data_IF_583360865755
#
_entry.id   IF_583360865755
#
_cell.length_a   1.000
_cell.length_b   1.000
_cell.length_c   1.000
_cell.angle_alpha   90.00
_cell.angle_beta   90.00
_cell.angle_gamma   90.00
#
_symmetry.space_group_name_H-M   'P 1'
#
loop_
_entity.id
_entity.type
_entity.pdbx_description
1 polymer ?
#
# COMPACT_ATOMS: atom_id res chain seq x y z
N UNK A 1 -1.33 -1.49 -24.92
CA UNK A 1 -2.31 -1.21 -23.69
C UNK A 1 -2.10 -0.39 -22.69
N UNK A 2 -3.63 0.22 -22.20
CA UNK A 2 -2.90 1.30 -21.11
C UNK A 2 -3.43 0.26 -19.74
N UNK A 3 -2.58 0.81 -18.89
CA UNK A 3 -2.28 0.80 -17.48
C UNK A 3 -3.80 0.55 -16.96
N UNK A 4 -3.96 0.10 -15.60
CA UNK A 4 -4.79 0.72 -14.82
C UNK A 4 -4.31 1.48 -13.62
N UNK A 5 -4.91 2.40 -13.36
CA UNK A 5 -4.54 3.15 -12.35
C UNK A 5 -5.03 2.51 -10.90
N UNK A 6 -4.64 1.92 -10.03
CA UNK A 6 -4.55 1.51 -8.81
C UNK A 6 -4.48 2.31 -7.66
N UNK A 7 -5.10 2.72 -6.90
CA UNK A 7 -4.38 3.68 -5.56
C UNK A 7 -4.88 2.65 -4.33
N UNK A 8 -3.28 2.62 -3.81
CA UNK A 8 -3.37 1.60 -2.79
C UNK A 8 -3.25 2.85 -1.39
N UNK A 9 -4.68 2.76 -0.26
CA UNK A 9 -5.06 3.63 0.38
C UNK A 9 -4.88 3.14 1.79
N UNK A 10 -4.10 3.79 2.72
CA UNK A 10 -4.55 3.64 4.17
C UNK A 10 -4.15 4.81 5.17
N UNK A 11 -4.13 4.48 6.35
CA UNK A 11 -4.33 5.45 7.48
C UNK A 11 -3.45 6.65 6.91
N UNK A 12 -1.76 6.83 7.00
CA UNK A 12 -0.68 7.34 7.37
C UNK A 12 0.02 7.66 5.58
N UNK A 13 -0.46 6.67 5.23
CA UNK A 13 0.85 6.19 3.90
C UNK A 13 2.28 6.17 3.93
N UNK A 14 2.36 5.27 5.55
CA UNK A 14 3.66 5.51 5.95
C UNK A 14 4.23 3.58 5.53
N UNK A 15 3.67 2.80 5.84
CA UNK A 15 3.54 1.47 5.87
C UNK A 15 3.12 0.78 4.46
N UNK A 16 1.69 0.27 4.98
CA UNK A 16 1.49 -0.74 4.83
C UNK A 16 1.25 -0.35 2.79
N UNK A 17 0.43 0.95 2.61
CA UNK A 17 0.15 1.15 1.13
C UNK A 17 1.42 1.44 0.40
N UNK A 18 2.02 1.87 1.05
CA UNK A 18 4.04 1.97 0.24
C UNK A 18 4.53 0.76 -0.15
N UNK A 19 4.40 -0.55 0.42
CA UNK A 19 5.00 -1.34 0.24
C UNK A 19 3.77 -2.06 -0.67
N UNK A 20 2.54 -1.90 -0.66
CA UNK A 20 1.62 -2.40 -1.75
C UNK A 20 2.13 -1.65 -2.99
N UNK A 21 2.17 -0.33 -3.21
CA UNK A 21 3.03 0.33 -4.12
C UNK A 21 3.34 0.29 -4.91
N UNK A 22 5.49 0.12 -3.84
CA UNK A 22 6.50 -1.08 -4.17
C UNK A 22 6.26 -2.07 -4.91
N UNK A 23 5.67 -2.84 -4.33
CA UNK A 23 5.35 -4.03 -5.14
C UNK A 23 4.83 -4.19 -6.61
N UNK A 24 3.73 -3.28 -6.41
CA UNK A 24 2.94 -3.53 -7.91
C UNK A 24 3.60 -2.81 -8.80
N UNK A 25 4.83 -2.40 -8.53
CA UNK A 25 5.69 -1.08 -9.28
C UNK A 25 6.77 -2.09 -10.15
N UNK A 26 7.02 -3.09 -8.76
CA UNK A 26 8.02 -4.13 -9.38
C UNK A 26 7.59 -5.27 -9.74
N UNK A 27 6.18 -5.74 -10.08
CA UNK A 27 6.22 -7.02 -10.14
C UNK A 27 4.98 -6.82 -10.92
N UNK A 28 4.00 -5.84 -11.68
CA UNK A 28 2.72 -5.33 -12.33
C UNK A 28 3.47 -3.91 -12.65
N UNK A 29 4.34 -3.48 -13.16
CA UNK A 29 4.23 -2.17 -13.55
C UNK A 29 3.95 -2.15 -15.64
N UNK A 30 4.36 -3.46 -15.82
CA UNK A 30 3.26 -3.63 -17.01
C UNK A 30 2.17 -3.38 -17.29
N UNK A 31 1.61 -4.08 -16.16
CA UNK A 31 -0.14 -3.74 -16.40
C UNK A 31 -0.92 -3.03 -15.45
N UNK A 32 -0.34 -2.03 -14.32
CA UNK A 32 -1.00 -1.29 -13.38
C UNK A 32 0.26 0.03 -13.58
N UNK A 33 -0.49 0.89 -12.88
CA UNK A 33 -0.20 2.36 -12.65
C UNK A 33 -0.38 2.56 -11.32
N UNK A 34 0.94 2.17 -10.32
CA UNK A 34 0.51 2.48 -8.92
C UNK A 34 0.56 3.80 -8.53
N UNK A 35 -0.44 3.95 -7.30
CA UNK A 35 -0.05 5.06 -6.62
C UNK A 35 -0.62 4.53 -5.26
N UNK A 36 -0.25 5.36 -4.05
CA UNK A 36 -0.18 5.14 -2.62
C UNK A 36 -0.41 6.56 -1.98
N UNK A 37 -1.27 6.60 -0.99
CA UNK A 37 -2.09 7.78 -0.28
C UNK A 37 -2.62 7.08 1.17
N UNK A 38 -2.82 8.68 2.07
CA UNK A 38 -2.80 8.24 2.96
C UNK A 38 -4.58 9.14 3.32
N UNK A 39 -5.16 9.04 4.03
CA UNK A 39 -6.51 9.77 4.87
C UNK A 39 -5.71 10.92 5.69
N UNK A 40 -4.52 10.65 5.70
CA UNK A 40 -3.35 11.49 6.61
C UNK A 40 -1.94 10.98 6.04
N UNK A 41 -0.87 12.15 6.70
CA UNK A 41 0.49 11.81 6.06
C UNK A 41 1.41 11.60 7.38
N UNK A 42 2.07 10.69 7.89
CA UNK A 42 2.97 10.60 8.95
C UNK A 42 4.29 9.81 8.23
N UNK A 43 4.79 10.39 7.12
CA UNK A 43 6.07 10.37 7.01
C UNK A 43 6.60 8.76 6.33
N UNK A 44 7.14 8.66 5.60
CA UNK A 44 7.76 7.36 5.03
C UNK A 44 8.58 6.38 6.22
N UNK A 45 8.12 5.15 6.53
CA UNK A 45 7.87 4.28 7.84
C UNK A 45 9.77 4.01 7.24
N UNK A 46 10.90 3.79 7.99
CA UNK A 46 12.12 3.27 8.08
C UNK A 46 12.06 1.76 7.91
N UNK A 47 11.32 1.42 8.70
CA UNK A 47 11.39 0.08 8.71
C UNK A 47 10.89 -0.67 7.56
N UNK A 48 9.47 -0.03 7.06
CA UNK A 48 9.17 -0.04 5.51
C UNK A 48 10.32 -0.15 4.90
N UNK A 49 10.65 0.35 4.46
CA UNK A 49 12.31 0.61 3.54
C UNK A 49 12.93 0.16 3.59
N UNK A 50 13.73 -0.41 4.48
CA UNK A 50 14.67 -1.67 5.48
C UNK A 50 13.92 -2.67 4.48
N UNK A 51 12.87 -3.29 4.96
CA UNK A 51 12.53 -4.62 4.70
C UNK A 51 12.26 -5.12 2.79
N UNK A 52 11.75 -3.76 2.73
CA UNK A 52 11.49 -3.97 0.99
C UNK A 52 12.58 -3.81 0.75
N UNK A 53 13.89 -3.21 0.53
CA UNK A 53 15.17 -3.48 0.05
C UNK A 53 15.78 -4.88 0.10
N UNK A 54 15.32 -5.21 1.43
CA UNK A 54 15.83 -6.78 1.96
C UNK A 54 15.21 -7.70 0.39
N UNK A 55 14.16 -7.74 0.14
CA UNK A 55 13.35 -8.22 -0.83
C UNK A 55 13.49 -7.52 -2.27
N UNK A 56 14.86 -6.59 -2.69
CA UNK A 56 15.12 -6.10 -3.93
C UNK A 56 13.99 -5.01 -4.30
N UNK A 57 13.56 -4.35 -3.38
CA UNK A 57 12.32 -3.24 -3.70
C UNK A 57 12.55 -2.00 -3.21
N UNK A 58 13.33 -1.44 -3.31
CA UNK A 58 13.91 0.39 -3.45
C UNK A 58 12.11 1.37 -2.98
N UNK A 59 11.83 1.61 -2.21
CA UNK A 59 10.90 2.46 -1.79
C UNK A 59 11.47 3.90 -1.45
N UNK A 60 12.96 4.26 -1.06
CA UNK A 60 13.77 5.10 -0.22
C UNK A 60 12.77 6.88 -0.74
N UNK A 61 12.54 6.29 -2.04
CA UNK A 61 12.54 7.50 -2.92
C UNK A 61 10.83 8.10 -3.13
N UNK A 62 10.17 7.39 -2.31
CA UNK A 62 8.25 7.51 -1.99
C UNK A 62 8.16 8.44 -1.30
N UNK A 63 6.92 8.76 -1.26
CA UNK A 63 6.90 10.42 -0.53
C UNK A 63 5.56 10.01 0.10
N UNK A 64 5.55 10.14 1.28
CA UNK A 64 4.13 10.07 2.45
C UNK A 64 3.17 11.01 1.44
N UNK A 65 1.56 10.94 0.97
CA UNK A 65 1.06 11.86 0.47
C UNK A 65 -0.85 11.70 1.29
N UNK A 66 -1.16 12.55 1.15
CA UNK A 66 -2.52 12.87 1.57
C UNK A 66 -3.19 12.56 -0.15
N UNK A 67 -4.54 11.92 0.16
CA UNK A 67 -4.98 11.05 -0.70
C UNK A 67 -5.98 12.61 -1.73
N UNK A 68 -6.02 13.67 -0.87
CA UNK A 68 -6.47 14.94 -1.70
C UNK A 68 -5.81 15.12 -2.20
N UNK A 69 -4.49 14.97 -2.29
CA UNK A 69 -3.58 15.58 -3.61
C UNK A 69 -3.31 14.32 -4.94
N UNK A 70 -4.47 13.73 -4.94
CA UNK A 70 -4.45 12.51 -5.66
C UNK A 70 -5.46 12.32 -6.60
N UNK A 71 -6.85 13.79 -6.25
CA UNK A 71 -8.06 13.31 -6.42
C UNK A 71 -8.26 14.15 -7.86
N UNK A 72 -7.27 14.51 -8.62
CA UNK A 72 -7.45 14.60 -9.83
C UNK A 72 -6.94 13.59 -10.93
N UNK A 73 -6.08 12.56 -10.09
CA UNK A 73 -6.40 11.40 -11.31
C UNK A 73 -7.29 10.52 -10.86
N UNK A 74 -7.46 9.75 -12.24
CA UNK A 74 -9.06 8.80 -12.37
C UNK A 74 -8.72 7.50 -12.17
N UNK A 75 -8.83 6.74 -11.34
CA UNK A 75 -8.68 5.86 -10.85
C UNK A 75 -9.24 4.43 -11.20
N UNK A 76 -9.11 3.32 -11.56
CA UNK A 76 -9.90 2.34 -12.39
C UNK A 76 -10.32 1.58 -10.68
N UNK A 77 -8.91 1.11 -9.99
CA UNK A 77 -9.61 0.54 -8.38
C UNK A 77 -8.70 1.25 -7.48
N UNK A 78 -9.59 1.74 -6.12
CA UNK A 78 -9.22 2.33 -5.25
C UNK A 78 -8.98 1.17 -4.00
N UNK A 79 -8.18 0.20 -3.43
CA UNK A 79 -7.50 -0.65 -2.73
C UNK A 79 -7.50 -0.30 -1.68
N UNK A 80 -8.17 -0.23 -0.42
CA UNK A 80 -8.44 -0.10 1.29
C UNK A 80 -7.27 -1.15 1.46
N UNK A 81 -6.17 -0.96 2.34
CA UNK A 81 -5.23 -1.69 3.26
C UNK A 81 -5.27 -2.38 4.48
N UNK A 82 -6.12 -0.95 5.45
CA UNK A 82 -6.59 -0.92 6.56
C UNK A 82 -7.93 -0.67 7.02
N UNK A 83 -8.41 -0.86 8.08
CA UNK A 83 -9.59 -0.59 8.49
C UNK A 83 -10.42 0.62 8.35
N UNK A 84 -9.66 1.53 8.66
CA UNK A 84 -9.57 3.01 8.97
C UNK A 84 -9.69 3.42 7.64
N UNK A 85 -8.67 3.48 6.83
CA UNK A 85 -9.01 4.16 5.86
C UNK A 85 -9.88 3.53 4.86
N UNK A 86 -10.58 2.38 4.89
CA UNK A 86 -12.09 1.71 4.34
C UNK A 86 -13.09 2.56 5.17
N UNK A 87 -13.48 2.80 6.13
CA UNK A 87 -14.08 3.52 7.07
C UNK A 87 -14.32 5.02 6.70
N UNK A 88 -13.06 5.48 6.01
CA UNK A 88 -13.19 6.92 5.96
C UNK A 88 -12.35 7.25 4.68
N UNK A 89 -12.65 6.33 4.40
CA UNK A 89 -12.66 6.69 2.29
C UNK A 89 -13.23 7.42 1.70
N UNK A 90 -12.50 8.50 1.12
CA UNK A 90 -13.30 9.83 0.85
C UNK A 90 -14.13 9.33 -0.36
N UNK A 91 -15.31 10.07 -1.19
CA UNK A 91 -15.69 9.72 -2.39
C UNK A 91 -14.82 9.91 -3.80
N UNK A 92 -15.04 9.07 -4.61
CA UNK A 92 -14.11 8.84 -6.02
C UNK A 92 -15.44 8.88 -7.21
N UNK A 93 -15.57 9.81 -7.52
CA UNK A 93 -16.44 9.84 -9.09
C UNK A 93 -16.59 8.90 -9.89
N UNK A 94 -17.23 8.75 -10.84
CA UNK A 94 -17.17 7.74 -11.81
C UNK A 94 -17.16 6.35 -11.36
N UNK A 95 -16.60 5.81 -12.75
CA UNK A 95 -16.39 4.30 -12.35
C UNK A 95 -15.24 3.66 -11.87
N UNK A 96 -14.96 4.17 -10.59
CA UNK A 96 -13.71 3.78 -9.61
C UNK A 96 -14.45 2.91 -9.01
N UNK A 97 -14.01 1.66 -8.51
CA UNK A 97 -14.22 0.28 -7.83
C UNK A 97 -13.26 0.50 -6.74
N UNK A 98 -13.71 -0.09 -5.37
CA UNK A 98 -13.17 0.16 -4.36
C UNK A 98 -13.43 -0.88 -4.00
N UNK A 99 -12.08 -1.36 -3.29
CA UNK A 99 -11.67 -2.98 -2.92
C UNK A 99 -11.31 -2.92 -1.37
N UNK A 100 -11.65 -3.62 -0.49
CA UNK A 100 -11.26 -3.47 0.74
C UNK A 100 -10.32 -4.90 0.52
N UNK A 101 -8.85 -5.19 1.19
CA UNK A 101 -8.00 -6.07 1.52
C UNK A 101 -7.33 -5.43 2.41
N UNK A 102 -7.74 -5.97 3.96
CA UNK A 102 -6.78 -5.54 5.49
C UNK A 102 -5.53 -6.48 5.45
N UNK A 103 -4.68 -5.33 5.87
CA UNK A 103 -3.66 -5.96 6.34
C UNK A 103 -3.07 -5.75 7.63
N UNK A 104 -2.64 -6.06 8.70
CA UNK A 104 -2.00 -5.67 10.33
C UNK A 104 -0.82 -4.90 9.83
N UNK A 105 -1.15 -4.02 11.05
CA UNK A 105 -0.40 -2.97 10.90
C UNK A 105 0.76 -3.05 11.43
N UNK A 106 2.12 -3.03 10.57
CA UNK A 106 3.84 -3.94 11.23
C UNK A 106 3.92 -2.75 12.76
N UNK A 107 3.80 -1.57 12.40
CA UNK A 107 4.19 -0.62 13.91
C UNK A 107 3.58 -1.26 14.79
N UNK A 108 1.97 -1.62 14.70
CA UNK A 108 1.06 -1.97 15.99
C UNK A 108 1.80 -3.14 16.56
N UNK A 109 2.29 -4.48 15.44
CA UNK A 109 2.91 -5.44 16.08
C UNK A 109 3.99 -5.20 16.79
N UNK A 110 5.21 -4.33 16.42
CA UNK A 110 5.92 -3.82 16.51
C UNK A 110 6.17 -3.88 17.84
N UNK A 111 4.90 -3.14 18.34
CA UNK A 111 5.01 -2.76 19.70
C UNK A 111 4.40 -3.76 20.85
N UNK A 112 4.66 -5.05 20.62
CA UNK A 112 4.18 -6.26 21.15
C UNK A 112 5.03 -7.42 21.43
N UNK A 113 6.51 -7.00 20.97
CA UNK A 113 7.33 -8.01 20.63
C UNK A 113 8.89 -6.73 21.28
N UNK A 114 10.02 -7.48 21.63
CA UNK A 114 11.19 -7.01 22.28
C UNK A 114 12.14 -7.59 21.42
N UNK A 115 13.01 -6.41 21.24
CA UNK A 115 14.38 -6.96 20.21
C UNK A 115 13.96 -6.16 18.49
N UNK A 116 14.98 -5.78 18.30
CA UNK A 116 15.17 -5.04 16.86
C UNK A 116 14.60 -6.20 16.17
N UNK A 117 14.94 -7.08 16.19
CA UNK A 117 14.98 -8.58 15.09
C UNK A 117 13.70 -8.65 15.10
N UNK A 118 12.93 -8.92 15.89
CA UNK A 118 11.87 -9.79 16.09
C UNK A 118 10.88 -8.16 15.76
N UNK A 119 10.90 -7.25 15.76
CA UNK A 119 10.01 -6.31 15.21
C UNK A 119 10.13 -5.89 13.75
N UNK A 120 11.24 -6.10 13.33
CA UNK A 120 11.19 -6.24 12.03
C UNK A 120 10.57 -7.56 11.32
N UNK A 121 10.60 -8.45 11.68
CA UNK A 121 9.79 -9.38 11.41
C UNK A 121 8.51 -9.23 11.02
N UNK A 122 7.89 -8.62 11.99
CA UNK A 122 6.61 -8.18 11.64
C UNK A 122 6.18 -7.24 10.46
N UNK A 123 7.29 -6.50 10.26
CA UNK A 123 7.31 -5.63 8.68
C UNK A 123 6.70 -6.49 7.46
N UNK A 124 8.71 -7.68 7.97
CA UNK A 124 8.85 -8.62 6.40
C UNK A 124 7.56 -9.64 6.35
N UNK A 125 6.89 -10.05 7.82
CA UNK A 125 5.02 -10.65 7.45
C UNK A 125 4.22 -9.85 6.82
N UNK A 126 4.35 -8.92 7.01
CA UNK A 126 3.05 -8.18 6.34
C UNK A 126 3.89 -8.20 4.83
N UNK A 127 5.09 -7.78 4.72
CA UNK A 127 5.63 -7.69 3.86
C UNK A 127 5.23 -8.40 2.86
N UNK A 128 4.98 -9.91 2.85
CA UNK A 128 5.42 -10.78 2.39
C UNK A 128 3.81 -11.20 2.26
N UNK A 129 3.00 -11.31 2.97
CA UNK A 129 1.48 -11.17 3.02
C UNK A 129 1.21 -10.33 1.62
N UNK A 130 1.13 -8.56 1.69
CA UNK A 130 1.03 -7.42 0.52
C UNK A 130 1.76 -8.05 -0.73
N UNK A 131 3.03 -8.72 -0.73
CA UNK A 131 3.38 -9.49 -1.89
C UNK A 131 2.38 -10.46 -2.72
N UNK A 132 1.95 -11.43 -1.95
CA UNK A 132 1.23 -12.40 -2.18
C UNK A 132 0.06 -11.81 -2.92
N UNK A 133 -0.54 -10.82 -2.49
CA UNK A 133 -1.84 -9.83 -2.46
C UNK A 133 -1.92 -9.54 -4.50
N UNK A 134 -0.26 -8.64 -4.08
CA UNK A 134 -0.08 -7.65 -5.66
C UNK A 134 0.33 -8.87 -6.71
N UNK A 135 0.73 -10.18 -6.29
CA UNK A 135 1.61 -11.11 -7.53
C UNK A 135 -0.04 -11.66 -8.06
N UNK A 136 -1.51 -11.69 -7.15
CA UNK A 136 -2.95 -12.12 -8.08
C UNK A 136 -3.25 -10.89 -8.97
N UNK A 137 -3.13 -9.93 -8.81
CA UNK A 137 -3.23 -8.57 -9.92
C UNK A 137 -2.95 -8.41 -11.11
N UNK A 138 -3.76 -7.79 -12.08
CA UNK A 138 -5.21 -7.18 -11.40
C UNK A 138 -6.15 -7.93 -11.45
N UNK A 139 -6.55 -9.48 -11.83
CA UNK A 139 -7.61 -10.47 -11.73
C UNK A 139 -7.91 -10.22 -10.28
N UNK A 140 -7.34 -10.41 -9.13
CA UNK A 140 -8.18 -10.14 -7.78
C UNK A 140 -9.28 -9.47 -7.72
N UNK A 141 -9.00 -7.70 -8.40
CA UNK A 141 -9.52 -6.93 -8.44
C UNK A 141 -10.90 -6.95 -9.24
N UNK A 142 -11.06 -7.74 -9.94
CA UNK A 142 -12.08 -7.97 -10.81
C UNK A 142 -13.37 -8.71 -10.13
N UNK A 143 -13.03 -9.15 -9.78
CA UNK A 143 -14.19 -10.17 -9.12
C UNK A 143 -14.70 -9.57 -8.44
#
# INVERSE_FOLDING_TARGET
MKKLNVLFLCTGNSCRSQMAEGWARALKGDVIEAYSAGIETHGLNPNAVKVMAEAGVDISGHTSKNVDTLMDVIFDYVVTVCGHANENCPFFPGPTKMVHVGFQDPPAMAKLVAGEEEKLNCYRRVRDEIRKFVETLPGALKK
#
